data_IF_869985739963
#
_entry.id   IF_869985739963
#
_cell.length_a   1.000
_cell.length_b   1.000
_cell.length_c   1.000
_cell.angle_alpha   90.00
_cell.angle_beta   90.00
_cell.angle_gamma   90.00
#
_symmetry.space_group_name_H-M   'P 1'
#
loop_
_entity.id
_entity.type
_entity.pdbx_description
1 polymer ?
#
# COMPACT_ATOMS: atom_id res chain seq x y z
N UNK A 1 -53.21 21.80 -1.94
CA UNK A 1 -51.76 20.94 -2.10
C UNK A 1 -51.00 21.42 -1.46
N UNK A 2 -50.48 20.73 -0.75
CA UNK A 2 -49.26 21.22 -0.08
C UNK A 2 -48.61 20.02 0.99
N UNK A 3 -47.81 19.39 0.13
CA UNK A 3 -47.75 18.03 1.14
C UNK A 3 -45.85 18.35 1.50
N UNK A 4 -45.29 18.91 2.68
CA UNK A 4 -43.84 18.94 3.02
C UNK A 4 -43.69 17.80 3.05
N UNK A 5 -43.17 16.46 2.34
CA UNK A 5 -41.87 15.91 2.88
C UNK A 5 -40.58 16.00 3.39
N UNK A 6 -40.72 15.34 4.81
CA UNK A 6 -39.56 15.75 5.37
C UNK A 6 -38.94 14.70 5.33
N UNK A 7 -37.61 14.65 4.13
CA UNK A 7 -36.86 13.77 3.46
C UNK A 7 -36.17 13.31 4.93
N UNK A 8 -35.83 12.50 5.84
CA UNK A 8 -35.26 11.45 6.99
C UNK A 8 -33.78 11.25 6.36
N UNK A 9 -33.22 11.75 6.32
CA UNK A 9 -31.09 11.80 6.65
C UNK A 9 -30.77 10.42 7.22
N UNK A 10 -31.00 9.45 7.39
CA UNK A 10 -30.89 8.17 7.82
C UNK A 10 -29.29 8.21 7.88
N UNK A 11 -28.07 8.36 8.37
CA UNK A 11 -27.05 8.08 8.44
C UNK A 11 -26.71 6.51 9.09
N UNK A 12 -26.66 5.69 8.61
CA UNK A 12 -26.25 4.80 9.00
C UNK A 12 -24.91 4.52 9.42
N UNK A 13 -24.86 4.83 10.87
CA UNK A 13 -23.70 4.71 11.78
C UNK A 13 -23.55 2.89 11.43
N UNK A 14 -22.48 2.61 10.87
CA UNK A 14 -22.05 1.15 10.42
C UNK A 14 -21.30 0.82 12.03
N UNK A 15 -21.92 -0.38 12.52
CA UNK A 15 -21.25 -0.57 13.82
C UNK A 15 -19.79 -0.79 13.39
N UNK A 16 -18.78 -1.00 14.70
CA UNK A 16 -17.43 -0.36 14.30
C UNK A 16 -16.93 -2.20 14.51
N UNK A 17 -15.92 -2.56 13.36
CA UNK A 17 -15.58 -3.98 13.11
C UNK A 17 -15.45 -4.73 14.53
N UNK A 18 -15.45 -5.98 14.96
CA UNK A 18 -15.48 -6.46 16.21
C UNK A 18 -13.90 -6.54 16.92
N UNK A 19 -13.10 -6.25 15.78
CA UNK A 19 -11.21 -6.34 16.36
C UNK A 19 -10.72 -4.75 16.45
N UNK A 20 -11.85 -3.33 16.93
CA UNK A 20 -11.54 -2.50 16.81
C UNK A 20 -10.91 -2.56 17.92
N UNK A 21 -10.02 -1.54 18.47
CA UNK A 21 -9.80 -1.66 20.21
C UNK A 21 -10.50 -0.81 20.77
N UNK A 22 -11.30 -1.08 22.23
CA UNK A 22 -12.23 -0.19 22.69
C UNK A 22 -11.56 0.45 23.93
N UNK A 23 -11.46 1.86 23.98
CA UNK A 23 -10.38 3.07 25.08
C UNK A 23 -11.90 2.06 26.48
N UNK A 24 -11.15 1.04 27.27
CA UNK A 24 -11.40 0.98 28.54
C UNK A 24 -11.71 1.35 29.58
N UNK A 25 -12.52 2.75 30.35
CA UNK A 25 -12.05 3.72 30.59
C UNK A 25 -11.02 3.66 31.56
N UNK A 26 -10.21 4.76 32.19
CA UNK A 26 -8.99 4.72 33.01
C UNK A 26 -9.95 4.72 34.55
N UNK A 27 -9.27 4.07 35.91
CA UNK A 27 -10.03 4.43 36.80
C UNK A 27 -10.12 5.84 37.20
N UNK A 28 -9.58 6.39 36.96
CA UNK A 28 -9.40 7.95 37.22
C UNK A 28 -9.96 8.63 36.22
N UNK A 29 -10.02 8.82 34.97
CA UNK A 29 -10.81 9.10 34.34
C UNK A 29 -12.34 10.63 34.72
N UNK A 30 -11.97 11.53 34.94
CA UNK A 30 -13.09 12.24 35.80
C UNK A 30 -14.09 12.65 35.07
N UNK A 31 -14.50 12.36 34.11
CA UNK A 31 -15.61 12.34 33.15
C UNK A 31 -15.68 11.62 32.25
N UNK A 32 -16.77 11.13 32.22
CA UNK A 32 -17.69 9.97 31.04
C UNK A 32 -17.67 11.03 29.98
N UNK A 33 -17.47 12.32 29.47
CA UNK A 33 -17.16 13.05 28.14
C UNK A 33 -15.73 12.52 27.73
N UNK A 34 -15.18 12.53 28.61
CA UNK A 34 -13.43 12.29 28.15
C UNK A 34 -13.40 10.96 27.57
N UNK A 35 -14.03 9.52 27.87
CA UNK A 35 -14.24 8.71 27.45
C UNK A 35 -14.19 8.51 25.93
N UNK A 36 -15.99 9.03 25.79
CA UNK A 36 -16.78 9.18 24.67
C UNK A 36 -16.01 10.02 23.91
N UNK A 37 -15.13 10.96 23.66
CA UNK A 37 -14.24 12.00 23.18
C UNK A 37 -12.81 10.90 22.52
N UNK A 38 -12.59 10.56 23.55
CA UNK A 38 -11.14 9.43 23.29
C UNK A 38 -11.76 8.33 22.11
N UNK A 39 -12.87 7.65 22.55
CA UNK A 39 -13.68 6.70 21.69
C UNK A 39 -13.95 7.01 20.40
N UNK A 40 -14.25 8.17 20.15
CA UNK A 40 -14.60 8.86 18.82
C UNK A 40 -13.49 9.05 17.63
N UNK A 41 -12.43 9.78 18.97
CA UNK A 41 -11.06 10.27 18.29
C UNK A 41 -10.53 8.76 17.79
N UNK A 42 -10.37 8.12 18.38
CA UNK A 42 -10.01 6.47 18.30
C UNK A 42 -11.06 5.65 17.14
N UNK A 43 -12.29 6.41 16.88
CA UNK A 43 -13.11 5.49 15.93
C UNK A 43 -12.60 6.16 14.38
N UNK A 44 -12.47 7.39 14.08
CA UNK A 44 -11.71 8.37 13.07
C UNK A 44 -10.66 7.81 12.80
N UNK A 45 -9.60 7.79 13.84
CA UNK A 45 -8.23 7.10 13.39
C UNK A 45 -8.02 6.18 12.63
N UNK A 46 -8.80 5.22 13.55
CA UNK A 46 -8.61 3.13 13.33
C UNK A 46 -9.02 3.48 11.75
N UNK A 47 -10.41 4.27 11.77
CA UNK A 47 -10.85 4.04 10.10
C UNK A 47 -10.17 4.57 8.64
N UNK A 48 -9.17 5.56 9.04
CA UNK A 48 -8.77 6.46 8.47
C UNK A 48 -8.05 5.61 7.33
N UNK A 49 -6.96 4.57 7.45
CA UNK A 49 -6.27 3.65 6.56
C UNK A 49 -7.29 3.00 5.75
N UNK A 50 -8.20 2.37 6.14
CA UNK A 50 -9.30 1.56 5.52
C UNK A 50 -10.12 2.45 4.74
N UNK A 51 -10.86 3.63 4.81
CA UNK A 51 -11.15 5.12 3.97
C UNK A 51 -10.14 5.27 2.70
N UNK A 52 -9.21 5.40 3.65
CA UNK A 52 -8.27 6.22 2.33
C UNK A 52 -7.43 4.95 1.31
N UNK A 53 -7.44 3.14 1.68
CA UNK A 53 -7.44 2.18 0.76
C UNK A 53 -8.61 1.96 0.32
N UNK A 54 -10.08 2.43 0.17
CA UNK A 54 -11.03 1.76 -0.23
C UNK A 54 -11.14 3.54 -1.17
N UNK A 55 -10.89 4.75 -0.92
CA UNK A 55 -11.16 5.82 -1.95
C UNK A 55 -9.92 6.21 -2.46
N UNK A 56 -8.61 5.47 -2.41
CA UNK A 56 -7.55 5.78 -3.46
C UNK A 56 -8.00 5.30 -4.45
N UNK A 57 -7.30 5.88 -5.34
CA UNK A 57 -6.88 5.30 -7.30
C UNK A 57 -6.48 3.78 -7.26
N UNK A 58 -7.79 2.66 -7.57
CA UNK A 58 -6.79 1.21 -7.24
C UNK A 58 -5.42 1.04 -7.82
N UNK A 59 -5.30 0.22 -7.51
CA UNK A 59 -3.72 -0.78 -8.60
C UNK A 59 -4.46 -0.59 -9.54
N UNK A 60 -3.16 -0.90 -11.09
CA UNK A 60 -3.62 -1.31 -12.70
C UNK A 60 -3.36 -2.98 -12.09
N UNK A 61 -3.31 -3.87 -12.98
CA UNK A 61 -3.79 -5.19 -13.32
C UNK A 61 -2.15 -5.82 -12.75
N UNK A 62 -1.57 -4.94 -13.77
CA UNK A 62 -0.19 -5.30 -13.26
C UNK A 62 0.80 -5.47 -12.15
N UNK A 63 0.37 -4.07 -11.18
CA UNK A 63 0.40 -3.68 -9.49
C UNK A 63 -0.09 -4.95 -8.88
N UNK A 64 -1.44 -4.97 -9.24
CA UNK A 64 -2.37 -6.36 -8.37
C UNK A 64 -1.53 -7.41 -8.00
N UNK A 65 -1.07 -7.87 -9.42
CA UNK A 65 -0.72 -9.04 -9.74
C UNK A 65 0.46 -9.19 -8.90
N UNK A 66 1.81 -8.00 -9.23
CA UNK A 66 2.57 -7.96 -8.47
C UNK A 66 2.75 -7.70 -6.68
N UNK A 67 1.50 -7.38 -6.34
CA UNK A 67 1.23 -7.22 -4.84
C UNK A 67 0.85 -8.77 -4.08
N UNK A 68 0.22 -9.27 -5.17
CA UNK A 68 -0.50 -10.54 -4.63
C UNK A 68 0.48 -11.70 -4.42
N UNK A 69 1.40 -11.54 -5.46
CA UNK A 69 2.26 -12.40 -5.12
C UNK A 69 3.37 -11.90 -4.17
N UNK A 70 4.14 -10.87 -3.73
CA UNK A 70 4.25 -10.29 -3.13
C UNK A 70 3.89 -10.94 -1.62
N UNK A 71 2.21 -10.62 -1.35
CA UNK A 71 1.10 -11.05 -0.24
C UNK A 71 1.83 -12.18 0.20
N UNK A 72 1.95 -13.08 -0.93
CA UNK A 72 1.74 -14.82 -0.47
C UNK A 72 3.05 -15.19 -0.79
N UNK A 73 4.15 -14.79 -1.03
CA UNK A 73 5.18 -15.03 -0.88
C UNK A 73 5.71 -15.58 0.47
N UNK A 74 6.54 -17.21 0.37
CA UNK A 74 7.13 -17.54 1.37
C UNK A 74 7.92 -16.68 2.00
N UNK A 75 8.08 -15.93 2.14
CA UNK A 75 9.14 -14.95 2.61
C UNK A 75 10.07 -15.74 3.71
N UNK A 76 9.78 -16.67 4.51
CA UNK A 76 10.25 -17.24 5.74
C UNK A 76 11.00 -18.60 5.22
N UNK A 77 10.65 -19.31 4.43
CA UNK A 77 11.61 -20.26 3.51
C UNK A 77 12.28 -19.78 2.63
N UNK A 78 12.45 -18.74 2.17
CA UNK A 78 13.02 -18.32 0.88
C UNK A 78 14.18 -17.74 2.08
N UNK A 79 14.68 -17.42 3.12
CA UNK A 79 15.32 -16.90 3.98
C UNK A 79 16.08 -18.30 4.46
N UNK A 80 15.18 -18.92 4.99
CA UNK A 80 15.50 -20.47 5.96
C UNK A 80 16.30 -21.33 5.18
N UNK A 81 15.16 -21.54 4.05
CA UNK A 81 15.88 -23.16 3.08
C UNK A 81 16.72 -22.78 1.78
N UNK A 82 17.50 -21.96 2.05
CA UNK A 82 17.92 -21.90 0.98
C UNK A 82 19.16 -22.09 0.15
N UNK A 83 19.04 -23.75 0.10
CA UNK A 83 20.47 -24.48 -0.10
C UNK A 83 20.76 -24.28 -2.00
N UNK A 84 21.39 -23.16 -2.61
CA UNK A 84 21.93 -22.92 -3.36
C UNK A 84 23.35 -21.69 -3.26
N UNK A 85 24.05 -21.76 -4.33
CA UNK A 85 25.31 -20.40 -4.65
C UNK A 85 24.90 -19.24 -3.77
N UNK A 86 23.92 -18.88 -3.62
CA UNK A 86 23.57 -17.33 -3.09
C UNK A 86 22.47 -16.89 -2.05
N UNK A 87 21.77 -18.06 -1.87
CA UNK A 87 20.83 -18.19 -0.61
C UNK A 87 19.77 -17.55 -0.71
N UNK A 88 18.81 -17.84 -1.48
CA UNK A 88 17.44 -17.73 -1.53
C UNK A 88 17.17 -15.89 -1.16
N UNK A 89 17.54 -15.37 -0.16
CA UNK A 89 17.50 -13.78 0.05
C UNK A 89 18.29 -13.46 1.11
N UNK A 90 19.03 -12.24 0.81
CA UNK A 90 20.15 -11.69 1.83
C UNK A 90 19.39 -11.57 3.01
N UNK A 91 18.05 -10.82 3.23
CA UNK A 91 17.13 -10.56 4.38
C UNK A 91 16.47 -11.38 4.97
N UNK A 92 15.97 -11.70 5.99
CA UNK A 92 14.36 -11.95 6.13
C UNK A 92 13.16 -11.06 6.07
N UNK A 93 12.76 -10.62 4.74
CA UNK A 93 12.00 -10.24 4.17
C UNK A 93 10.68 -10.11 4.92
N UNK A 94 9.58 -9.53 4.68
CA UNK A 94 8.07 -10.13 5.08
C UNK A 94 7.57 -8.86 4.11
N UNK A 95 5.62 -9.40 3.69
CA UNK A 95 4.74 -8.42 3.41
C UNK A 95 5.00 -6.92 3.53
N UNK A 96 5.14 -6.74 4.91
CA UNK A 96 5.20 -5.45 5.43
C UNK A 96 6.25 -4.24 4.63
N UNK A 97 7.41 -5.06 4.36
CA UNK A 97 8.15 -4.21 3.34
C UNK A 97 8.06 -3.60 2.02
N UNK A 98 6.64 -4.42 1.46
CA UNK A 98 5.87 -3.24 0.26
C UNK A 98 5.36 -1.99 0.94
N UNK A 99 5.82 -0.94 -0.72
CA UNK A 99 4.35 0.04 -0.38
C UNK A 99 3.53 -0.22 -0.80
N UNK A 100 2.49 0.39 0.06
CA UNK A 100 1.23 -0.15 -0.04
C UNK A 100 0.31 0.71 -1.46
N UNK A 101 -0.65 0.73 -1.36
CA UNK A 101 -1.29 1.47 -2.42
C UNK A 101 -1.72 3.16 -2.73
N UNK A 102 -1.91 3.63 -1.47
CA UNK A 102 -1.79 4.81 -1.46
C UNK A 102 -0.18 5.35 -1.09
N UNK A 103 0.50 5.06 -0.31
CA UNK A 103 1.42 5.45 -0.99
C UNK A 103 2.14 5.77 -2.08
N UNK A 104 2.28 4.33 -2.58
CA UNK A 104 2.65 4.07 -4.35
C UNK A 104 1.79 4.97 -5.50
N UNK A 105 0.75 5.36 -5.59
CA UNK A 105 -0.29 6.11 -6.35
C UNK A 105 -0.06 7.52 -5.61
N UNK A 106 0.46 8.15 -4.27
CA UNK A 106 0.59 9.31 -4.19
C UNK A 106 2.29 9.89 -4.96
N UNK A 107 3.42 8.75 -4.54
CA UNK A 107 4.08 9.03 -5.41
C UNK A 107 4.34 8.90 -7.38
N UNK A 108 3.48 8.24 -7.36
CA UNK A 108 2.88 8.38 -9.03
C UNK A 108 2.48 9.44 -9.30
N UNK A 109 1.34 10.29 -8.34
CA UNK A 109 0.55 11.52 -8.16
C UNK A 109 1.56 12.69 -8.63
N UNK A 110 2.88 12.62 -7.75
CA UNK A 110 3.95 13.52 -7.92
C UNK A 110 4.70 13.18 -9.04
N UNK A 111 5.33 12.13 -8.84
CA UNK A 111 6.03 12.23 -10.90
C UNK A 111 5.10 12.88 -11.56
N UNK A 112 3.84 12.28 -11.88
CA UNK A 112 3.27 12.94 -13.08
C UNK A 112 3.23 14.06 -12.89
N UNK A 113 2.60 14.89 -11.69
CA UNK A 113 2.57 16.51 -11.55
C UNK A 113 3.77 17.47 -12.09
N UNK A 114 5.13 16.43 -11.85
CA UNK A 114 6.28 16.95 -11.94
C UNK A 114 6.80 16.75 -13.30
N UNK A 115 6.36 16.28 -14.01
CA UNK A 115 6.55 15.77 -15.42
C UNK A 115 7.90 15.44 -15.79
N UNK A 116 7.88 14.20 -14.35
CA UNK A 116 9.22 13.49 -14.32
C UNK A 116 9.39 12.64 -15.61
N UNK A 117 10.48 12.76 -16.22
CA UNK A 117 11.50 11.76 -16.66
C UNK A 117 12.32 10.68 -16.48
N UNK A 118 12.70 10.71 -15.33
CA UNK A 118 13.66 10.04 -14.88
C UNK A 118 13.45 10.12 -13.45
N UNK A 119 13.11 8.77 -12.81
CA UNK A 119 13.56 8.45 -11.23
C UNK A 119 14.48 7.43 -11.12
N UNK A 120 14.71 7.77 -9.58
CA UNK A 120 15.48 6.95 -8.95
C UNK A 120 14.99 6.55 -7.56
N UNK A 121 14.75 5.44 -7.47
CA UNK A 121 14.65 4.61 -5.76
C UNK A 121 16.01 4.19 -5.62
N UNK A 122 15.79 4.13 -4.35
CA UNK A 122 17.33 3.81 -3.64
C UNK A 122 16.72 2.61 -2.57
N UNK A 123 16.16 0.95 -3.05
CA UNK A 123 15.86 -0.33 -2.32
C UNK A 123 14.32 -0.09 -3.07
N UNK A 124 14.14 -1.67 -3.83
CA UNK A 124 13.28 -1.55 -4.66
C UNK A 124 12.39 -2.72 -3.86
N UNK A 125 12.17 -3.25 -3.15
CA UNK A 125 12.05 -4.52 -2.64
C UNK A 125 11.65 -5.81 -3.95
N UNK A 126 10.04 -5.63 -3.80
CA UNK A 126 9.49 -6.44 -5.10
C UNK A 126 9.21 -5.25 -6.15
N UNK A 127 9.05 -4.01 -6.20
CA UNK A 127 8.90 -3.34 -6.96
C UNK A 127 7.47 -2.61 -7.31
N UNK A 128 6.47 -2.81 -6.33
CA UNK A 128 5.33 -2.12 -6.74
C UNK A 128 5.40 -0.85 -6.67
N UNK A 129 6.30 0.18 -5.97
CA UNK A 129 6.37 1.66 -5.86
C UNK A 129 6.77 2.00 -7.41
N UNK A 130 8.07 1.01 -7.91
CA UNK A 130 8.66 1.35 -8.65
C UNK A 130 7.80 1.39 -9.99
N UNK A 131 6.80 0.04 -10.22
CA UNK A 131 6.25 -0.20 -11.61
C UNK A 131 5.13 0.96 -11.20
N UNK A 132 4.80 1.32 -10.50
CA UNK A 132 3.48 2.39 -10.26
C UNK A 132 4.00 4.11 -10.48
N UNK A 133 4.59 4.14 -10.16
CA UNK A 133 5.55 4.84 -11.09
C UNK A 133 5.98 5.12 -12.49
N UNK A 134 6.69 4.13 -13.13
CA UNK A 134 7.09 4.02 -14.14
C UNK A 134 5.47 3.88 -15.34
N UNK A 135 4.31 3.92 -14.27
CA UNK A 135 2.88 4.08 -15.07
C UNK A 135 2.95 4.70 -15.67
N UNK A 136 3.29 6.01 -15.32
CA UNK A 136 2.44 7.51 -15.10
C UNK A 136 3.76 8.35 -15.81
N UNK A 137 4.93 7.74 -16.02
CA UNK A 137 5.78 8.48 -17.10
C UNK A 137 6.03 8.50 -18.20
N UNK A 138 6.40 9.15 -18.54
CA UNK A 138 6.02 9.60 -20.79
C UNK A 138 6.92 8.39 -21.09
N UNK A 139 6.14 7.67 -22.58
CA UNK A 139 6.76 6.60 -23.27
C UNK A 139 8.56 6.51 -23.27
N UNK A 140 9.56 7.56 -23.19
CA UNK A 140 10.89 7.20 -23.28
C UNK A 140 11.07 7.39 -21.60
N UNK A 141 9.90 7.35 -20.67
CA UNK A 141 10.81 8.09 -19.37
C UNK A 141 11.62 6.65 -19.05
N UNK A 142 12.57 6.69 -17.96
CA UNK A 142 12.93 5.88 -17.40
C UNK A 142 13.17 5.94 -15.70
N UNK A 143 12.71 4.67 -14.97
CA UNK A 143 12.19 4.59 -13.78
C UNK A 143 13.91 3.82 -13.27
N UNK A 144 14.74 3.87 -12.41
CA UNK A 144 16.00 3.14 -11.92
C UNK A 144 15.51 2.97 -10.71
N UNK A 145 16.02 1.78 -9.85
CA UNK A 145 15.85 1.03 -8.55
C UNK A 145 16.90 0.13 -8.55
N UNK A 146 17.79 0.99 -7.55
CA UNK A 146 18.41 0.13 -6.90
C UNK A 146 17.82 -1.15 -6.30
N UNK A 147 18.71 -2.30 -6.44
CA UNK A 147 17.82 -3.53 -5.43
C UNK A 147 19.50 -4.10 -4.83
N UNK A 148 19.64 -4.32 -4.21
CA UNK A 148 21.29 -5.13 -3.18
C UNK A 148 21.05 -6.60 -3.33
N UNK A 149 19.56 -7.23 -3.50
CA UNK A 149 19.82 -8.24 -3.30
C UNK A 149 19.14 -8.95 -4.76
N UNK A 150 19.93 -10.15 -5.07
CA UNK A 150 19.73 -10.80 -6.49
C UNK A 150 18.82 -11.61 -6.76
N UNK A 151 18.19 -12.57 -6.12
CA UNK A 151 16.70 -12.82 -5.44
C UNK A 151 15.63 -12.25 -5.72
N UNK A 152 15.93 -11.08 -5.68
CA UNK A 152 14.98 -10.05 -5.64
C UNK A 152 14.82 -9.41 -7.16
N UNK A 153 15.82 -9.13 -7.42
CA UNK A 153 15.53 -8.40 -9.21
C UNK A 153 15.33 -10.17 -10.30
N UNK A 154 15.32 -11.03 -9.33
CA UNK A 154 15.00 -12.40 -10.13
C UNK A 154 13.62 -12.42 -9.79
N UNK A 155 12.78 -12.16 -8.86
CA UNK A 155 11.60 -12.62 -8.36
C UNK A 155 10.71 -11.55 -9.13
N UNK A 156 11.11 -10.55 -9.27
CA UNK A 156 10.28 -9.37 -9.94
C UNK A 156 10.22 -8.98 -11.45
N UNK A 157 11.39 -9.68 -11.98
CA UNK A 157 11.87 -9.47 -13.53
C UNK A 157 10.37 -10.14 -14.31
N UNK A 158 9.76 -11.31 -14.04
CA UNK A 158 8.84 -12.05 -14.71
C UNK A 158 7.32 -10.51 -14.65
N UNK A 159 7.33 -10.10 -13.91
CA UNK A 159 6.06 -9.30 -13.43
C UNK A 159 6.24 -7.70 -14.54
N UNK A 160 7.39 -7.18 -14.18
CA UNK A 160 8.15 -6.21 -15.13
C UNK A 160 8.15 -6.51 -16.77
N UNK A 161 8.67 -7.79 -17.43
CA UNK A 161 8.38 -8.28 -18.42
C UNK A 161 6.90 -8.07 -19.05
N UNK A 162 5.89 -8.78 -18.35
CA UNK A 162 4.25 -8.69 -18.32
C UNK A 162 4.15 -7.22 -18.32
N UNK A 163 4.48 -6.43 -17.98
CA UNK A 163 3.53 -5.35 -17.66
C UNK A 163 4.43 -4.18 -19.01
N UNK A 164 3.02 -3.47 -19.25
CA UNK A 164 3.05 -2.73 -20.24
C UNK A 164 4.07 -1.32 -20.27
N UNK A 165 4.33 -0.81 -19.02
CA UNK A 165 5.07 0.13 -18.62
C UNK A 165 6.85 -0.24 -17.83
N UNK A 166 6.82 -1.98 -17.45
CA UNK A 166 8.38 -2.85 -17.44
C UNK A 166 9.71 -2.61 -17.81
N UNK A 167 9.00 -2.15 -19.26
CA UNK A 167 10.45 -1.47 -19.74
C UNK A 167 10.98 -0.16 -19.91
N UNK A 168 10.31 0.61 -18.82
CA UNK A 168 11.13 1.89 -17.97
C UNK A 168 11.50 1.73 -16.54
N UNK A 169 11.65 0.32 -15.87
CA UNK A 169 11.95 -0.20 -15.03
C UNK A 169 13.68 -0.83 -15.18
N UNK A 170 14.63 0.20 -14.84
CA UNK A 170 15.26 -0.78 -14.43
C UNK A 170 16.60 -0.94 -13.22
N UNK A 171 17.33 -2.19 -12.98
CA UNK A 171 17.39 -3.30 -11.95
C UNK A 171 18.46 -3.00 -11.87
#
# INVERSE_FOLDING_TARGET
GNQNATVATTSSVTKPPENMPRFNGIADTPNERLTTVLQEALDVAAGMDKYLSEVCSPASDATKVLGEATASAPWGDYYENGHSEYGKTMFRFSGAWTTDVVEAKTLAMFAYMLKAKRVMEIGMFTGYGALTIAEVLPANGKMVSCEIDPFLKKFTKPFFDKSPHGHKVDV
#
